data_IF_211045473840
#
_entry.id   IF_211045473840
#
_cell.length_a   1.000
_cell.length_b   1.000
_cell.length_c   1.000
_cell.angle_alpha   90.00
_cell.angle_beta   90.00
_cell.angle_gamma   90.00
#
_symmetry.space_group_name_H-M   'P 1'
#
loop_
_entity.id
_entity.type
_entity.pdbx_description
1 polymer ?
#
# COMPACT_ATOMS: atom_id res chain seq x y z
N UNK A 1 38.40 2.50 -21.60
CA UNK A 1 37.93 3.54 -20.55
C UNK A 1 36.83 2.86 -19.91
N UNK A 2 36.97 2.65 -18.58
CA UNK A 2 36.11 2.38 -17.78
C UNK A 2 34.84 3.39 -17.56
N UNK A 3 33.53 3.61 -17.64
CA UNK A 3 32.61 4.50 -17.73
C UNK A 3 32.26 4.37 -15.87
N UNK A 4 32.65 5.57 -15.08
CA UNK A 4 31.98 5.51 -13.69
C UNK A 4 30.96 5.08 -13.64
N UNK A 5 30.53 4.25 -12.75
CA UNK A 5 29.17 3.88 -12.23
C UNK A 5 28.94 5.05 -11.57
N UNK A 6 27.72 6.05 -11.88
CA UNK A 6 27.75 7.46 -10.87
C UNK A 6 26.94 6.71 -9.45
N UNK A 7 27.73 6.76 -8.83
CA UNK A 7 27.11 5.97 -7.36
C UNK A 7 26.02 6.52 -7.30
N UNK A 8 25.36 8.48 -7.22
CA UNK A 8 24.31 8.88 -7.29
C UNK A 8 23.39 8.01 -7.94
N UNK A 9 23.30 7.42 -9.21
CA UNK A 9 21.99 6.53 -9.66
C UNK A 9 21.54 5.79 -9.11
N UNK A 10 21.98 5.14 -7.32
CA UNK A 10 21.15 4.09 -7.18
C UNK A 10 20.87 5.03 -5.22
N UNK A 11 21.74 6.12 -5.25
CA UNK A 11 21.36 6.91 -3.98
C UNK A 11 19.88 7.44 -3.84
N UNK A 12 18.71 5.96 -3.92
CA UNK A 12 17.15 6.83 -3.51
C UNK A 12 17.37 7.04 -1.76
N UNK A 13 17.21 8.60 -1.98
CA UNK A 13 17.12 8.90 -0.33
C UNK A 13 16.74 7.90 0.35
N UNK A 14 16.71 7.27 1.44
CA UNK A 14 16.61 6.46 2.62
C UNK A 14 15.59 7.40 3.00
N UNK A 15 15.62 8.44 3.04
CA UNK A 15 14.56 9.30 3.99
C UNK A 15 13.34 9.12 3.38
N UNK A 16 13.76 10.15 2.17
CA UNK A 16 12.72 9.52 0.81
C UNK A 16 11.57 8.38 0.68
N UNK A 17 12.39 7.17 0.99
CA UNK A 17 11.62 6.47 0.77
C UNK A 17 10.86 6.00 2.20
N UNK A 18 11.20 6.60 3.17
CA UNK A 18 10.55 6.00 4.38
C UNK A 18 9.31 7.56 4.30
N UNK A 19 9.42 8.38 3.91
CA UNK A 19 8.17 9.09 3.98
C UNK A 19 7.45 8.59 2.92
N UNK A 20 7.68 7.97 1.81
CA UNK A 20 6.73 7.65 0.78
C UNK A 20 5.93 6.07 1.08
N UNK A 21 7.18 5.24 1.97
CA UNK A 21 5.89 4.22 2.69
C UNK A 21 5.28 4.98 3.84
N UNK A 22 5.51 5.78 4.44
CA UNK A 22 4.38 6.38 5.44
C UNK A 22 3.29 7.01 4.92
N UNK A 23 3.41 8.11 3.89
CA UNK A 23 2.36 8.12 2.91
C UNK A 23 1.50 6.97 2.49
N UNK A 24 2.03 5.96 2.19
CA UNK A 24 0.95 5.18 0.73
C UNK A 24 0.34 4.37 2.38
N UNK A 25 1.06 4.23 3.00
CA UNK A 25 0.32 3.78 4.25
C UNK A 25 -1.00 4.66 5.38
N UNK A 26 -0.46 6.11 5.18
CA UNK A 26 -2.20 6.47 5.30
C UNK A 26 -2.90 6.84 4.12
N UNK A 27 -2.24 6.97 3.21
CA UNK A 27 -3.66 6.24 1.86
C UNK A 27 -4.11 5.17 2.19
N UNK A 28 -3.40 3.95 2.55
CA UNK A 28 -4.29 2.64 2.36
C UNK A 28 -5.23 2.80 3.53
N UNK A 29 -5.27 3.40 4.65
CA UNK A 29 -5.45 3.40 5.76
C UNK A 29 -6.94 4.32 5.69
N UNK A 30 -6.93 4.97 4.85
CA UNK A 30 -7.98 6.61 4.74
C UNK A 30 -9.04 5.43 3.05
N UNK A 31 -8.58 4.86 2.40
CA UNK A 31 -9.17 3.79 1.10
C UNK A 31 -10.19 2.75 2.03
N UNK A 32 -9.35 2.11 3.12
CA UNK A 32 -10.04 1.33 3.95
C UNK A 32 -10.78 2.15 4.78
N UNK A 33 -11.03 3.01 5.38
CA UNK A 33 -12.04 3.87 6.45
C UNK A 33 -13.29 4.15 4.99
N UNK A 34 -12.77 4.86 3.80
CA UNK A 34 -13.79 4.90 2.84
C UNK A 34 -14.35 3.86 2.38
N UNK A 35 -14.20 2.60 2.41
CA UNK A 35 -14.35 1.30 2.32
C UNK A 35 -15.92 0.79 2.64
N UNK A 36 -15.56 1.29 4.04
CA UNK A 36 -15.73 0.33 5.12
C UNK A 36 -16.88 1.41 5.41
N UNK A 37 -17.40 2.57 5.14
CA UNK A 37 -18.50 3.58 4.81
C UNK A 37 -19.15 3.13 3.61
N UNK A 38 -18.67 2.94 2.78
CA UNK A 38 -19.50 2.05 1.66
C UNK A 38 -20.58 1.16 2.05
N UNK A 39 -19.75 0.10 2.87
CA UNK A 39 -20.13 -1.12 3.17
C UNK A 39 -21.52 -0.74 4.20
N UNK A 40 -21.47 -0.13 4.69
CA UNK A 40 -22.32 0.37 5.55
C UNK A 40 -23.65 1.04 4.98
N UNK A 41 -23.02 1.87 3.88
CA UNK A 41 -24.21 2.56 3.18
C UNK A 41 -24.76 1.00 2.75
N UNK A 42 -24.69 0.26 1.76
CA UNK A 42 -24.96 -0.95 0.93
C UNK A 42 -25.54 -1.94 1.82
N UNK A 43 -25.44 -1.75 3.16
CA UNK A 43 -26.16 -2.65 4.09
C UNK A 43 -27.39 -2.32 4.59
N UNK A 44 -27.42 -0.73 4.87
CA UNK A 44 -28.48 0.16 4.72
C UNK A 44 -29.28 0.09 3.57
N UNK A 45 -28.93 -0.02 2.72
CA UNK A 45 -29.54 -0.07 1.54
C UNK A 45 -30.07 -1.58 1.17
N UNK A 46 -30.13 -2.20 1.24
CA UNK A 46 -29.72 -4.06 1.74
C UNK A 46 -31.55 -4.27 1.91
N UNK A 47 -31.83 -3.68 3.30
CA UNK A 47 -32.93 -3.62 4.45
C UNK A 47 -34.19 -2.91 3.61
N UNK A 48 -33.83 -2.40 2.37
CA UNK A 48 -34.92 -1.60 1.67
C UNK A 48 -35.44 -2.05 0.62
N UNK A 49 -34.88 -3.37 0.06
CA UNK A 49 -35.16 -4.01 -1.20
C UNK A 49 -35.87 -5.49 -0.80
N UNK A 50 -37.04 -5.91 -1.39
CA UNK A 50 -37.66 -7.02 -1.32
C UNK A 50 -38.08 -7.66 -2.23
N UNK A 51 -38.28 -8.93 -2.27
CA UNK A 51 -38.73 -10.09 -3.36
C UNK A 51 -37.67 -10.58 -4.04
N UNK A 52 -37.88 -10.69 -5.55
CA UNK A 52 -36.17 -10.67 -6.28
C UNK A 52 -35.30 -10.07 -6.55
N UNK A 53 -35.45 -8.89 -6.29
CA UNK A 53 -34.85 -7.62 -6.28
C UNK A 53 -33.50 -7.55 -5.10
N UNK A 54 -33.74 -8.53 -3.71
CA UNK A 54 -33.13 -8.70 -2.80
C UNK A 54 -32.01 -9.65 -3.15
N UNK A 55 -31.97 -10.37 -4.00
CA UNK A 55 -31.30 -11.68 -4.14
C UNK A 55 -30.25 -11.38 -5.15
N UNK A 56 -30.51 -10.28 -6.44
CA UNK A 56 -29.71 -9.54 -6.92
C UNK A 56 -28.68 -8.38 -6.48
N UNK A 57 -29.74 -7.03 -5.79
CA UNK A 57 -28.93 -6.70 -4.50
C UNK A 57 -27.64 -7.90 -3.92
N UNK A 58 -28.33 -9.02 -3.28
CA UNK A 58 -27.23 -9.42 -2.43
C UNK A 58 -26.11 -10.11 -2.97
N UNK A 59 -26.27 -10.57 -4.36
CA UNK A 59 -25.05 -10.81 -5.10
C UNK A 59 -24.24 -9.32 -5.63
N UNK A 60 -24.51 -8.50 -5.47
CA UNK A 60 -23.95 -7.02 -5.85
C UNK A 60 -23.12 -6.96 -4.31
N UNK A 61 -23.96 -6.92 -3.03
CA UNK A 61 -23.10 -6.72 -2.11
C UNK A 61 -21.91 -7.90 -1.91
N UNK A 62 -22.18 -8.74 -2.60
CA UNK A 62 -21.14 -9.91 -2.01
C UNK A 62 -20.18 -9.89 -3.17
N UNK A 63 -20.11 -9.22 -4.22
CA UNK A 63 -19.32 -8.78 -5.37
C UNK A 63 -18.16 -7.75 -4.41
N UNK A 64 -19.03 -6.30 -4.17
CA UNK A 64 -18.25 -5.21 -3.54
C UNK A 64 -17.94 -5.96 -2.63
N UNK A 65 -17.99 -7.05 -1.69
CA UNK A 65 -16.96 -7.46 -0.32
C UNK A 65 -15.70 -7.85 -0.57
N UNK A 66 -16.14 -8.91 -2.31
CA UNK A 66 -14.62 -9.23 -2.47
C UNK A 66 -13.80 -8.56 -3.32
N UNK A 67 -14.03 -7.67 -3.61
CA UNK A 67 -13.28 -6.42 -4.69
C UNK A 67 -13.22 -5.36 -3.04
N UNK A 68 -13.73 -5.29 -1.83
CA UNK A 68 -12.98 -4.99 -0.95
C UNK A 68 -11.29 -5.50 -0.20
N UNK A 69 -12.03 -6.97 -0.35
CA UNK A 69 -10.91 -7.46 -0.33
C UNK A 69 -9.78 -7.77 -0.75
N UNK A 70 -9.81 -7.90 -2.06
CA UNK A 70 -8.74 -7.13 -3.04
C UNK A 70 -8.24 -6.06 -3.02
N UNK A 71 -8.69 -5.42 -2.84
CA UNK A 71 -7.92 -3.62 -2.44
C UNK A 71 -7.10 -3.93 -1.23
N UNK A 72 -7.32 -4.17 0.45
CA UNK A 72 -6.87 -4.67 1.12
C UNK A 72 -5.80 -5.06 0.98
N UNK A 73 -5.86 -6.55 0.68
CA UNK A 73 -4.24 -6.83 0.14
C UNK A 73 -3.72 -6.49 -0.77
N UNK A 74 -4.05 -6.19 -1.50
CA UNK A 74 -3.15 -5.27 -2.92
C UNK A 74 -2.43 -3.94 -2.18
N UNK A 75 -2.97 -3.52 -1.03
CA UNK A 75 -2.38 -2.54 0.02
C UNK A 75 -1.53 -2.69 0.45
N UNK A 76 -1.85 -4.03 1.43
CA UNK A 76 -1.00 -4.71 2.07
C UNK A 76 0.35 -4.92 1.41
N UNK A 77 0.38 -5.72 0.07
CA UNK A 77 1.36 -6.12 -0.63
C UNK A 77 2.06 -5.66 -0.43
N UNK A 78 1.53 -3.73 -1.30
CA UNK A 78 2.33 -2.26 -1.57
C UNK A 78 3.30 -2.20 -0.18
N UNK A 79 2.84 -2.27 1.00
CA UNK A 79 3.07 -1.68 2.02
C UNK A 79 4.20 -2.63 2.31
N UNK A 80 4.42 -3.81 2.07
CA UNK A 80 5.21 -4.88 3.03
C UNK A 80 6.61 -4.58 1.52
N UNK A 81 6.27 -4.25 0.27
CA UNK A 81 7.16 -4.43 -1.14
C UNK A 81 8.18 -3.31 -0.67
N UNK A 82 7.65 -1.66 -0.03
CA UNK A 82 7.92 -0.39 -0.04
C UNK A 82 8.86 -0.57 1.20
N UNK A 83 8.64 -1.00 2.60
CA UNK A 83 9.05 -1.41 3.41
C UNK A 83 10.24 -1.98 3.33
N UNK A 84 9.98 -3.08 2.42
CA UNK A 84 11.84 -4.27 2.45
C UNK A 84 12.59 -3.53 1.43
N UNK A 85 12.08 -2.19 0.37
CA UNK A 85 12.94 -1.52 -0.10
C UNK A 85 13.63 -0.30 1.00
N UNK A 86 13.14 -0.14 1.50
CA UNK A 86 13.26 1.05 2.68
C UNK A 86 14.50 0.43 3.26
N UNK A 87 14.33 -0.71 3.94
CA UNK A 87 14.74 -1.23 4.93
C UNK A 87 16.49 -1.94 4.12
N UNK A 88 16.53 -2.40 2.64
CA UNK A 88 17.71 -2.40 1.65
C UNK A 88 18.45 -1.09 1.74
N UNK A 89 17.91 -0.27 1.52
CA UNK A 89 18.32 1.08 1.36
C UNK A 89 19.10 1.40 2.49
N UNK A 90 18.22 1.74 3.51
CA UNK A 90 19.10 2.18 4.60
C UNK A 90 20.24 1.11 5.41
N UNK A 91 20.34 -0.11 4.89
CA UNK A 91 21.59 -1.09 4.82
C UNK A 91 22.47 -1.11 4.10
N UNK A 92 22.13 -0.25 2.54
CA UNK A 92 23.49 -0.25 1.74
C UNK A 92 23.82 0.77 2.46
N UNK A 93 23.05 1.87 2.64
CA UNK A 93 24.05 3.32 3.29
C UNK A 93 24.87 3.38 4.38
N UNK A 94 24.37 2.17 4.77
CA UNK A 94 25.48 2.13 6.48
C UNK A 94 26.57 1.52 6.12
N UNK A 95 26.42 0.42 4.91
CA UNK A 95 27.42 -0.26 4.83
C UNK A 95 28.28 0.95 3.80
N UNK A 96 28.22 1.43 3.12
CA UNK A 96 28.85 2.88 2.42
C UNK A 96 29.24 3.67 3.53
N UNK A 97 28.49 4.30 4.14
CA UNK A 97 29.35 5.06 5.38
C UNK A 97 30.35 4.26 6.57
N UNK A 98 30.07 3.34 6.25
CA UNK A 98 31.43 2.35 7.14
C UNK A 98 32.26 2.31 6.69
N UNK A 99 32.61 2.17 5.34
CA UNK A 99 33.73 2.23 4.38
C UNK A 99 34.75 3.47 4.43
N UNK A 100 33.84 4.65 4.55
CA UNK A 100 34.55 5.46 4.92
C UNK A 100 34.74 6.34 6.09
N UNK A 101 34.44 5.64 7.07
CA UNK A 101 35.03 6.28 8.15
C UNK A 101 36.41 5.70 8.44
N UNK A 102 37.45 6.65 8.88
CA UNK A 102 38.67 6.27 8.71
C UNK A 102 39.14 5.60 9.78
N UNK A 103 40.03 4.71 9.54
CA UNK A 103 40.58 3.79 10.27
C UNK A 103 41.42 4.57 11.46
#
# INVERSE_FOLDING_TARGET
>A
MAHPIDPSAYAVDSGQLDLHSKDIHAVAAEIDALMLAMSRKLEVLQGSWKGRAAGQYAALHSDWERAQGQVRNTLTDIGVAVGSAGSAYAQVEGEIASAFTPR
#
